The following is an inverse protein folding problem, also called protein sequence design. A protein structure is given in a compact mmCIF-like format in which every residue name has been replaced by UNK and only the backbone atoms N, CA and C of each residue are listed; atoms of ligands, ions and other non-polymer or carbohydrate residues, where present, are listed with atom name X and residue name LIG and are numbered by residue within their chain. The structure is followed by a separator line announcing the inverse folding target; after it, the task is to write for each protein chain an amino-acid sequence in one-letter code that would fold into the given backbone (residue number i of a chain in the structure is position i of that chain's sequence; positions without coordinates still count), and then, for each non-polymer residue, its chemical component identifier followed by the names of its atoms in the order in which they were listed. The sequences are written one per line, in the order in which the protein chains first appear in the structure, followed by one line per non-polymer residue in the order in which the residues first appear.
data_IF_550930434407
#
_entry.id   IF_550930434407
#
_cell.length_a   1.000
_cell.length_b   1.000
_cell.length_c   1.000
_cell.angle_alpha   90.00
_cell.angle_beta   90.00
_cell.angle_gamma   90.00
#
_symmetry.space_group_name_H-M   'P 1'
#
loop_
_entity.id
_entity.type
_entity.pdbx_description
1 polymer ?
#
# COMPACT_ATOMS: atom_id res chain seq x y z
N UNK A 1 13.54 22.74 4.07
CA UNK A 1 13.27 21.45 4.03
C UNK A 1 11.96 21.45 3.22
N UNK A 2 12.40 20.38 2.18
CA UNK A 2 11.09 19.68 0.90
C UNK A 2 10.02 19.14 1.81
N UNK A 3 8.61 20.19 1.91
CA UNK A 3 7.70 19.69 2.76
C UNK A 3 6.53 18.06 2.02
N UNK A 4 7.29 17.32 2.48
CA UNK A 4 6.74 15.79 2.15
C UNK A 4 5.29 16.01 1.66
N UNK A 5 4.81 15.27 0.93
CA UNK A 5 3.39 15.32 0.62
C UNK A 5 2.90 14.30 1.30
N UNK A 6 1.83 14.61 2.21
CA UNK A 6 1.14 13.74 3.14
C UNK A 6 0.46 12.49 2.37
N UNK A 7 0.48 11.58 3.37
CA UNK A 7 0.31 10.32 2.64
C UNK A 7 -0.53 9.93 1.99
N UNK A 8 -2.16 10.55 2.63
CA UNK A 8 -3.24 10.86 2.52
C UNK A 8 -2.93 11.44 1.14
N UNK A 9 -2.36 12.75 0.87
CA UNK A 9 -2.39 13.26 -0.60
C UNK A 9 -1.99 12.88 -1.76
N UNK A 10 -0.92 11.96 -1.26
CA UNK A 10 -0.21 10.95 -2.06
C UNK A 10 -1.27 9.59 -2.54
N UNK A 11 -1.80 9.40 -1.40
CA UNK A 11 -2.91 7.93 -1.65
C UNK A 11 -3.38 8.53 -3.18
N UNK A 12 -4.24 9.78 -2.71
CA UNK A 12 -5.17 10.74 -3.76
C UNK A 12 -4.50 10.47 -4.81
N UNK A 13 -3.57 11.18 -5.02
CA UNK A 13 -2.81 11.27 -6.08
C UNK A 13 -2.72 9.71 -7.30
N UNK A 14 -2.00 8.80 -6.25
CA UNK A 14 -1.44 7.51 -6.35
C UNK A 14 -3.05 7.10 -7.28
N UNK A 15 -4.23 7.22 -6.64
CA UNK A 15 -5.35 5.99 -6.65
C UNK A 15 -5.87 7.20 -7.96
N UNK A 16 -5.57 8.46 -7.96
CA UNK A 16 -6.49 9.01 -9.57
C UNK A 16 -5.80 8.37 -10.95
N UNK A 17 -4.69 7.93 -10.86
CA UNK A 17 -3.97 7.13 -11.81
C UNK A 17 -5.29 5.66 -12.19
N UNK A 18 -5.40 5.17 -13.15
CA UNK A 18 -6.50 4.13 -13.84
C UNK A 18 -6.44 2.77 -13.41
N UNK A 19 -4.32 2.66 -13.93
CA UNK A 19 -3.68 1.58 -13.64
C UNK A 19 -3.38 1.26 -12.06
N UNK A 20 -2.96 2.23 -11.41
CA UNK A 20 -2.97 1.55 -9.88
C UNK A 20 -4.50 1.49 -9.31
N UNK A 21 -5.41 2.32 -9.62
CA UNK A 21 -7.00 2.04 -9.18
C UNK A 21 -7.06 0.90 -9.41
N UNK A 22 -7.22 0.09 -10.59
CA UNK A 22 -7.45 -1.07 -11.01
C UNK A 22 -6.05 -2.34 -10.33
N UNK A 23 -5.34 -2.24 -10.35
CA UNK A 23 -4.08 -2.99 -9.85
C UNK A 23 -4.41 -3.24 -8.20
N UNK A 24 -4.55 -1.90 -7.37
CA UNK A 24 -5.24 -2.08 -6.11
C UNK A 24 -6.56 -2.89 -5.47
N UNK A 25 -7.67 -2.23 -6.78
CA UNK A 25 -8.71 -3.12 -6.38
C UNK A 25 -8.58 -4.99 -7.23
N UNK A 26 -7.90 -4.89 -7.80
CA UNK A 26 -7.75 -6.50 -7.95
C UNK A 26 -6.69 -7.10 -6.92
N UNK A 27 -5.43 -6.57 -6.28
CA UNK A 27 -4.53 -6.68 -5.29
C UNK A 27 -5.27 -7.06 -3.82
N UNK A 28 -6.57 -6.25 -3.54
CA UNK A 28 -7.44 -6.20 -2.57
C UNK A 28 -8.68 -7.27 -2.98
N UNK A 29 -9.35 -7.73 -3.89
CA UNK A 29 -9.89 -8.71 -4.31
C UNK A 29 -9.72 -10.38 -4.52
N UNK A 30 -8.53 -10.17 -5.24
CA UNK A 30 -7.90 -11.78 -5.28
C UNK A 30 -6.99 -12.46 -4.79
N UNK A 31 -6.28 -10.97 -3.61
CA UNK A 31 -5.14 -11.67 -2.65
C UNK A 31 -5.59 -10.98 -1.02
N UNK A 32 -6.62 -10.33 -0.86
CA UNK A 32 -6.48 -9.71 0.47
C UNK A 32 -5.59 -8.42 0.72
N UNK A 33 -4.92 -8.04 0.04
CA UNK A 33 -4.09 -7.08 0.27
C UNK A 33 -4.61 -5.85 0.81
N UNK A 34 -4.17 -5.53 1.65
CA UNK A 34 -4.12 -4.25 2.60
C UNK A 34 -3.70 -3.12 1.87
N UNK A 35 -4.80 -2.32 1.39
CA UNK A 35 -4.40 -1.68 0.29
C UNK A 35 -3.71 -0.21 0.78
N UNK A 36 -3.82 0.37 2.21
CA UNK A 36 -3.49 1.24 2.82
C UNK A 36 -1.96 0.82 2.77
N UNK A 37 -1.98 -0.08 4.03
CA UNK A 37 -0.28 -0.58 3.63
C UNK A 37 0.41 -0.44 2.84
N UNK A 38 0.03 -0.53 1.25
CA UNK A 38 0.99 -1.03 -0.05
C UNK A 38 1.02 0.56 -0.64
N UNK A 39 -0.17 1.59 -0.12
CA UNK A 39 0.03 2.88 -0.41
C UNK A 39 0.93 3.83 0.49
N UNK A 40 1.07 3.23 1.76
CA UNK A 40 2.07 3.91 2.68
C UNK A 40 3.71 3.14 2.04
N UNK A 41 3.76 1.75 2.11
CA UNK A 41 4.92 1.69 0.88
C UNK A 41 5.42 1.85 -0.08
N UNK A 42 4.73 2.13 -0.85
CA UNK A 42 4.76 3.57 -2.33
C UNK A 42 5.42 4.75 -1.90
N UNK A 43 4.57 5.31 -0.89
CA UNK A 43 5.04 6.61 -0.53
C UNK A 43 6.19 6.85 0.07
N UNK A 44 6.66 5.48 0.88
CA UNK A 44 7.94 5.49 1.55
C UNK A 44 8.82 5.27 0.01
N UNK A 45 8.67 4.45 -0.61
CA UNK A 45 9.71 4.61 -1.61
C UNK A 45 9.78 5.79 -2.76
N UNK A 46 8.51 6.39 -2.36
CA UNK A 46 8.59 7.88 -3.57
C UNK A 46 9.04 8.73 -2.87
N UNK A 47 9.48 8.52 -1.43
CA UNK A 47 10.40 9.49 -0.24
C UNK A 47 11.55 8.85 -0.37
N UNK A 48 12.57 7.88 -0.81
CA UNK A 48 13.01 7.62 -1.04
C UNK A 48 14.01 6.89 1.23
N UNK A 49 12.82 6.45 1.60
CA UNK A 49 12.51 6.45 2.45
C UNK A 49 13.73 4.70 3.17
N UNK A 50 14.65 4.79 3.65
CA UNK A 50 15.02 3.31 4.14
C UNK A 50 14.16 3.17 5.40
N UNK A 51 13.65 1.97 5.28
CA UNK A 51 12.87 1.36 6.17
C UNK A 51 13.87 0.19 6.72
N UNK A 52 13.64 -0.10 8.80
CA UNK A 52 13.97 -1.57 9.02
C UNK A 52 12.93 -1.87 8.96
N UNK A 53 13.43 -3.50 9.39
CA UNK A 53 12.29 -4.66 9.70
C UNK A 53 11.29 -3.99 10.81
N UNK A 54 12.37 -3.44 11.69
CA UNK A 54 11.43 -3.60 13.19
C UNK A 54 10.10 -2.42 12.52
N UNK A 55 10.80 -0.94 11.87
CA UNK A 55 9.64 -0.69 11.84
C UNK A 55 8.45 -1.34 10.70
N UNK A 56 8.89 -1.40 9.90
CA UNK A 56 7.96 -2.10 9.19
C UNK A 56 7.12 -3.67 9.75
N UNK A 57 8.03 -3.96 10.66
CA UNK A 57 6.19 -4.73 11.34
C UNK A 57 5.66 -4.23 11.89
N UNK A 58 6.03 -2.92 13.20
CA UNK A 58 5.13 -1.96 13.65
C UNK A 58 4.19 -1.64 12.34
N UNK A 59 4.02 -0.96 11.23
CA UNK A 59 3.55 -0.70 10.45
C UNK A 59 2.28 -1.66 9.81
N UNK A 60 2.93 -3.15 9.69
CA UNK A 60 2.19 -4.36 9.65
C UNK A 60 1.13 -4.67 10.64
N UNK A 61 1.40 -4.31 11.97
CA UNK A 61 0.36 -4.39 13.16
C UNK A 61 -0.32 -3.37 12.90
N UNK A 62 0.23 -2.24 13.05
CA UNK A 62 -0.84 -0.94 12.77
C UNK A 62 -2.14 -1.30 11.93
N UNK A 63 -1.26 -1.73 10.64
CA UNK A 63 -2.91 -2.29 9.58
C UNK A 63 -3.63 -3.49 9.40
N UNK A 64 -2.81 -4.13 10.79
CA UNK A 64 -3.95 -5.69 11.36
C UNK A 64 -4.75 -5.43 12.04
N UNK A 65 -4.35 -4.67 12.95
CA UNK A 65 -5.39 -3.85 14.43
C UNK A 65 -6.78 -3.15 13.59
N UNK A 66 -6.40 -2.43 12.62
CA UNK A 66 -7.49 -1.78 12.00
C UNK A 66 -8.44 -2.71 10.80
N UNK A 67 -7.78 -3.44 10.53
CA UNK A 67 -8.21 -4.41 9.64
C UNK A 67 -9.05 -5.71 10.12
N UNK A 68 -8.14 -6.07 11.18
CA UNK A 68 -9.11 -7.17 11.67
C UNK A 68 -10.67 -6.72 12.58
N UNK A 69 -9.69 -5.22 13.29
CA UNK A 69 -11.26 -4.46 13.86
C UNK A 69 -12.19 -4.14 13.34
N UNK A 70 -11.89 -3.78 12.43
CA UNK A 70 -13.05 -3.12 11.39
C UNK A 70 -13.16 -3.11 9.63
N UNK A 71 -11.89 -3.02 8.91
CA UNK A 71 -11.80 -2.58 7.64
C UNK A 71 -12.61 -4.17 7.56
N UNK A 72 -11.78 -5.14 7.37
CA UNK A 72 -12.68 -6.70 6.89
C UNK A 72 -13.76 -6.82 6.68
N UNK A 73 -14.23 -6.16 8.56
CA UNK A 73 -15.57 -6.87 8.33
C UNK A 73 -16.89 -5.66 7.83
N UNK A 74 -16.55 -4.79 7.21
CA UNK A 74 -16.92 -3.45 6.30
C UNK A 74 -16.98 -3.79 4.95
N UNK A 75 -15.91 -4.47 4.75
CA UNK A 75 -16.17 -4.87 3.41
C UNK A 75 -16.39 -5.69 2.90
N UNK A 76 -16.46 -7.30 3.84
CA UNK A 76 -17.44 -8.24 3.51
C UNK A 76 -18.88 -7.99 3.77
N UNK A 77 -19.10 -7.15 4.53
CA UNK A 77 -20.72 -6.29 4.10
C UNK A 77 -21.15 -5.99 2.89
N UNK A 78 -20.07 -4.69 3.30
CA UNK A 78 -20.27 -3.95 1.72
C UNK A 78 -20.38 -5.65 0.26
N UNK A 79 -19.53 -6.27 -0.30
CA UNK A 79 -19.44 -7.27 -0.94
C UNK A 79 -20.94 -7.87 -0.52
N UNK A 80 -21.26 -8.34 0.40
CA UNK A 80 -22.10 -9.19 0.52
C UNK A 80 -24.13 -8.72 0.43
N UNK A 81 -23.61 -7.14 0.63
CA UNK A 81 -24.78 -6.43 0.27
C UNK A 81 -24.50 -6.02 -1.71
N UNK A 82 -23.98 -5.77 -2.09
CA UNK A 82 -23.47 -6.14 -3.93
C UNK A 82 -23.85 -7.14 -4.03
N UNK A 83 -23.83 -8.51 -3.82
CA UNK A 83 -24.05 -9.88 -4.16
C UNK A 83 -25.63 -9.89 -4.39
N UNK A 84 -26.42 -9.46 -3.39
CA UNK A 84 -27.71 -8.89 -2.90
C UNK A 84 -28.40 -8.31 -4.28
N UNK A 85 -27.61 -7.05 -4.07
CA UNK A 85 -28.08 -6.22 -5.10
C UNK A 85 -27.93 -6.90 -6.67
N UNK A 86 -27.32 -7.76 -6.84
CA UNK A 86 -27.09 -8.08 -8.56
C UNK A 86 -28.75 -9.52 -8.53
N UNK A 87 -28.86 -10.08 -7.09
CA UNK A 87 -29.61 -10.89 -7.45
C UNK A 87 -31.17 -10.20 -8.03
N UNK A 88 -31.59 -11.29 -9.05
CA UNK A 88 -32.91 -10.45 -9.60
C UNK A 88 -34.00 -11.39 -8.64
N UNK A 89 -33.81 -12.01 -7.79
CA UNK A 89 -35.03 -12.18 -6.79
C UNK A 89 -35.81 -11.01 -5.60
N UNK A 90 -35.44 -10.02 -5.72
CA UNK A 90 -35.86 -8.62 -4.67
C UNK A 90 -36.84 -7.81 -5.76
N UNK A 91 -37.84 -6.97 -4.49
CA UNK A 91 -38.27 -6.09 -5.42
C UNK A 91 -38.24 -4.74 -5.51
N UNK A 92 -38.24 -3.63 -6.64
CA UNK A 92 -37.34 -2.59 -6.49
C UNK A 92 -37.11 -1.49 -5.64
N UNK A 93 -38.18 -1.41 -4.54
CA UNK A 93 -38.53 -0.67 -3.64
C UNK A 93 -37.13 -1.29 -2.22
N UNK A 94 -36.99 -2.53 -2.44
CA UNK A 94 -36.30 -2.66 -1.23
C UNK A 94 -34.37 -2.75 -1.66
N UNK A 95 -34.81 -3.08 -2.74
CA UNK A 95 -33.60 -2.58 -3.44
C UNK A 95 -33.07 -1.05 -3.35
N UNK A 96 -33.81 -0.31 -3.65
CA UNK A 96 -33.28 1.40 -3.21
C UNK A 96 -32.45 1.42 -1.89
N UNK A 97 -33.23 1.00 -0.75
CA UNK A 97 -33.43 0.96 0.50
C UNK A 97 -31.64 0.12 0.99
N UNK A 98 -31.83 -1.35 0.32
CA UNK A 98 -30.44 -2.08 0.52
C UNK A 98 -28.86 -0.99 -0.15
N UNK A 99 -29.22 -0.77 -1.23
CA UNK A 99 -28.31 0.47 -2.04
C UNK A 99 -27.27 1.46 -0.95
N UNK A 100 -28.91 2.62 -0.59
CA UNK A 100 -28.59 3.29 0.35
C UNK A 100 -27.79 3.35 1.44
N UNK A 101 -27.92 1.90 2.04
CA UNK A 101 -27.68 1.69 3.41
C UNK A 101 -25.62 0.82 2.94
N UNK A 102 -25.75 0.68 1.34
CA UNK A 102 -24.48 -0.20 1.32
C UNK A 102 -23.27 0.88 0.89
N UNK A 103 -23.94 2.43 0.49
CA UNK A 103 -23.02 3.46 0.32
C UNK A 103 -22.90 4.24 1.44
N UNK A 104 -23.31 3.86 2.60
CA UNK A 104 -22.82 4.06 3.90
C UNK A 104 -22.03 3.62 4.72
N UNK A 105 -22.35 2.16 4.24
CA UNK A 105 -20.77 1.34 4.63
C UNK A 105 -19.51 1.78 3.87
N UNK A 106 -19.86 1.63 2.60
CA UNK A 106 -18.56 2.22 1.73
C UNK A 106 -18.50 3.70 2.11
N UNK A 107 -18.68 4.52 2.49
CA UNK A 107 -18.08 6.16 3.70
C UNK A 107 -17.52 5.41 4.79
N UNK A 108 -18.14 4.74 5.52
CA UNK A 108 -17.54 3.87 6.60
C UNK A 108 -16.13 3.02 6.81
N UNK A 109 -15.71 2.31 5.42
CA UNK A 109 -15.14 1.87 5.16
C UNK A 109 -13.45 2.73 4.65
N UNK A 110 -14.12 3.53 3.41
CA UNK A 110 -13.05 4.57 3.30
C UNK A 110 -12.77 5.82 3.98
N UNK A 111 -13.37 5.89 5.35
CA UNK A 111 -13.34 6.81 6.60
C UNK A 111 -11.82 5.84 7.58
N UNK A 112 -12.33 4.78 7.74
CA UNK A 112 -11.58 3.53 8.51
C UNK A 112 -10.38 3.22 7.79
N UNK A 113 -10.04 3.50 6.17
CA UNK A 113 -8.37 3.42 5.79
C UNK A 113 -7.77 4.52 5.48
N UNK A 114 -8.78 5.94 5.76
CA UNK A 114 -8.03 7.31 6.18
C UNK A 114 -7.73 7.24 7.35
N UNK A 115 -8.23 6.53 8.31
CA UNK A 115 -7.58 7.46 9.48
C UNK A 115 -6.89 5.55 9.71
N UNK A 116 -6.45 5.03 9.20
CA UNK A 116 -5.36 4.12 8.83
C UNK A 116 -4.28 4.82 8.46
N UNK A 117 -4.41 5.19 7.46
CA UNK A 117 -3.22 5.80 6.59
C UNK A 117 -3.04 6.82 7.76
N UNK A 118 -3.47 7.83 8.21
CA UNK A 118 -3.43 8.92 9.02
C UNK A 118 -2.03 8.35 10.21
N UNK A 119 -2.71 7.29 10.93
CA UNK A 119 -2.18 6.66 11.56
C UNK A 119 -0.72 6.29 11.41
N UNK A 120 -0.88 5.52 10.27
CA UNK A 120 0.98 5.38 9.46
C UNK A 120 1.59 6.56 9.22
N UNK A 121 1.47 8.19 8.70
CA UNK A 121 1.87 9.09 8.63
C UNK A 121 2.35 9.01 9.83
N UNK A 122 1.78 9.30 10.79
CA UNK A 122 1.82 9.88 12.26
C UNK A 122 3.06 9.13 12.81
N UNK A 123 3.07 7.38 12.51
CA UNK A 123 3.88 6.87 13.33
C UNK A 123 5.54 6.78 12.69
N UNK A 124 5.08 7.19 10.77
CA UNK A 124 6.32 7.52 10.43
C UNK A 124 7.07 8.73 10.53
N UNK A 125 6.32 10.07 10.36
CA UNK A 125 7.02 11.43 11.09
C UNK A 125 7.44 11.04 12.91
N UNK A 126 7.11 10.26 13.27
CA UNK A 126 7.78 10.16 14.84
C UNK A 126 9.19 9.25 14.73
N UNK A 127 9.12 8.56 14.08
CA UNK A 127 10.19 7.77 13.96
C UNK A 127 11.33 8.71 13.08
N UNK A 128 10.79 9.68 12.14
CA UNK A 128 11.81 10.11 11.69
C UNK A 128 12.67 11.58 12.58
N UNK A 129 12.24 11.84 13.30
CA UNK A 129 12.62 12.88 14.65
C UNK A 129 13.72 11.75 15.07
N UNK A 130 14.70 12.34 15.35
CA UNK A 130 15.64 11.43 16.47
C UNK A 130 15.67 11.94 17.42
N UNK A 131 15.24 11.11 18.70
CA UNK A 131 14.99 11.38 20.13
C UNK A 131 16.43 12.08 20.71
N UNK A 132 16.33 13.27 21.15
CA UNK A 132 17.61 13.94 21.75
C UNK A 132 17.92 12.81 22.72
N UNK A 133 18.70 12.43 22.39
CA UNK A 133 19.77 11.34 23.53
C UNK A 133 19.34 12.13 25.03
N UNK A 134 18.95 11.23 25.66
CA UNK A 134 18.63 11.05 27.23
C UNK A 134 19.63 9.60 27.61
N UNK A 135 20.21 9.07 27.86
CA UNK A 135 20.98 8.24 28.41
C UNK A 135 20.40 6.93 28.16
N UNK A 136 21.40 6.52 27.70
CA UNK A 136 21.78 4.71 28.15
C UNK A 136 21.04 3.76 28.12
N UNK A 137 20.88 2.96 26.73
CA UNK A 137 20.03 1.96 26.68
C UNK A 137 21.11 1.47 25.14
N UNK A 138 21.72 0.21 24.97
CA UNK A 138 22.58 -0.53 23.88
C UNK A 138 21.23 -1.13 23.12
N UNK A 139 20.75 -0.57 22.97
CA UNK A 139 19.38 -1.11 21.93
C UNK A 139 19.42 0.15 20.45
N UNK A 140 19.72 -0.92 19.66
CA UNK A 140 19.78 -0.43 18.18
C UNK A 140 18.20 0.61 17.88
N UNK A 141 18.34 1.54 18.50
CA UNK A 141 17.51 2.37 17.66
C UNK A 141 17.59 3.09 16.40
N UNK A 142 16.68 1.43 15.41
CA UNK A 142 16.89 1.63 13.99
C UNK A 142 15.69 3.04 14.02
N UNK A 143 16.17 4.07 13.20
CA UNK A 143 15.50 5.24 12.84
C UNK A 143 15.07 4.85 11.40
N UNK A 144 14.01 5.65 11.04
CA UNK A 144 13.63 5.85 9.44
C UNK A 144 14.67 7.28 8.70
N UNK A 145 15.49 6.44 7.74
CA UNK A 145 16.35 7.09 7.30
C UNK A 145 15.58 7.57 6.01
N UNK A 146 15.73 9.39 5.34
CA UNK A 146 15.64 9.73 4.38
C UNK A 146 16.98 10.16 3.31
N UNK A 147 17.11 9.06 1.87
CA UNK A 147 18.47 9.51 1.61
C UNK A 147 17.95 10.44 0.46
N UNK A 148 18.72 11.43 0.09
CA UNK A 148 18.81 12.62 -0.93
C UNK A 148 19.33 12.31 -1.66
N UNK A 149 19.93 11.07 -2.41
CA UNK A 149 20.69 11.13 -3.74
C UNK A 149 19.93 9.18 -3.76
N UNK A 150 19.52 9.36 -4.85
CA UNK A 150 20.01 7.81 -5.73
C UNK A 150 21.06 7.81 -6.78
N UNK A 151 22.62 7.45 -6.26
CA UNK A 151 23.19 7.26 -6.97
C UNK A 151 23.13 6.51 -8.42
N UNK A 152 22.98 7.03 -9.83
CA UNK A 152 22.60 6.08 -10.80
C UNK A 152 21.75 5.12 -10.86
N UNK A 153 20.48 5.80 -10.85
CA UNK A 153 19.42 4.85 -11.14
C UNK A 153 18.75 3.23 -10.85
N UNK A 154 20.17 2.61 -10.41
CA UNK A 154 19.83 0.80 -10.24
C UNK A 154 19.89 0.82 -8.85
N UNK A 155 19.76 1.91 -8.11
CA UNK A 155 19.62 1.71 -6.63
C UNK A 155 18.03 1.85 -6.08
N UNK A 156 16.94 2.28 -7.62
CA UNK A 156 15.66 3.16 -6.76
C UNK A 156 15.11 1.45 -7.13
N UNK A 157 14.95 0.25 -7.89
CA UNK A 157 14.80 -0.95 -7.74
C UNK A 157 14.83 -1.36 -6.74
N UNK A 158 16.12 -1.68 -6.27
CA UNK A 158 16.17 -2.69 -5.49
C UNK A 158 15.91 -1.62 -3.63
N UNK A 159 15.81 -0.57 -3.61
CA UNK A 159 14.83 0.19 -2.59
C UNK A 159 13.97 -0.40 -2.75
N UNK A 160 12.76 -0.01 -3.82
CA UNK A 160 11.64 0.02 -3.68
C UNK A 160 10.73 -1.78 -3.74
N UNK A 161 12.07 -3.09 -3.64
CA UNK A 161 11.69 -3.80 -3.37
C UNK A 161 11.82 -4.29 -2.05
N UNK A 162 12.87 -3.70 -1.80
CA UNK A 162 13.57 -3.85 -0.22
C UNK A 162 12.11 -3.12 0.54
N UNK A 163 11.76 -2.26 0.43
CA UNK A 163 10.89 -1.58 1.40
C UNK A 163 9.36 -2.46 0.94
N UNK A 164 9.22 -2.76 -0.24
CA UNK A 164 7.79 -4.07 -0.10
C UNK A 164 8.15 -5.30 0.29
N UNK A 165 9.53 -5.47 0.37
CA UNK A 165 9.51 -7.38 0.67
C UNK A 165 9.49 -6.76 2.69
N UNK A 166 9.64 -5.79 2.97
CA UNK A 166 9.93 -5.36 4.44
C UNK A 166 8.32 -5.08 5.07
N UNK A 167 7.57 -3.97 3.75
CA UNK A 167 6.04 -3.80 4.51
C UNK A 167 5.10 -4.51 4.21
N UNK A 168 5.74 -5.66 2.86
CA UNK A 168 4.72 -6.45 2.76
C UNK A 168 4.92 -8.32 2.35
N UNK A 169 5.60 -8.60 3.55
CA UNK A 169 6.03 -9.61 3.20
C UNK A 169 5.30 -10.81 2.75
N UNK A 170 3.92 -11.02 3.04
CA UNK A 170 3.07 -11.49 1.96
C UNK A 170 2.79 -11.25 0.92
N UNK A 171 2.87 -10.03 0.57
CA UNK A 171 2.71 -10.01 -1.16
C UNK A 171 4.10 -10.56 -2.21
N UNK A 172 4.72 -10.58 -1.44
CA UNK A 172 6.37 -10.71 -1.99
C UNK A 172 6.58 -12.18 -1.61
N UNK A 173 6.21 -12.82 -0.63
CA UNK A 173 6.68 -14.09 -0.17
C UNK A 173 5.27 -15.31 -1.32
N UNK A 174 3.91 -13.90 -1.05
CA UNK A 174 3.25 -15.08 -1.96
C UNK A 174 3.47 -15.06 -3.77
N UNK A 175 4.23 -13.93 -3.72
CA UNK A 175 4.76 -13.95 -5.01
C UNK A 175 5.14 -15.12 -5.86
N UNK A 176 6.05 -16.12 -5.03
CA UNK A 176 6.45 -17.18 -6.07
C UNK A 176 5.75 -18.35 -5.52
N UNK A 177 5.01 -18.31 -4.30
CA UNK A 177 3.85 -19.64 -3.76
C UNK A 177 2.55 -19.50 -4.68
N UNK A 178 2.18 -18.10 -5.20
CA UNK A 178 0.87 -17.64 -5.61
C UNK A 178 0.52 -19.11 -6.93
N UNK A 179 -0.25 -19.97 -6.84
CA UNK A 179 -0.38 -21.33 -7.49
C UNK A 179 -0.64 -20.24 -9.37
N UNK A 180 0.61 -20.85 -10.34
CA UNK A 180 0.95 -20.26 -12.34
C UNK A 180 -0.10 -19.22 -12.02
N UNK A 181 -0.95 -18.48 -11.90
CA UNK A 181 -2.47 -17.66 -12.06
C UNK A 181 -3.24 -16.71 -11.71
N UNK A 182 -1.83 -15.90 -11.37
CA UNK A 182 -2.27 -14.39 -11.38
C UNK A 182 -1.07 -13.93 -11.72
N UNK A 183 -0.77 -13.71 -12.90
CA UNK A 183 -0.08 -13.11 -13.67
C UNK A 183 -0.22 -11.72 -13.50
N UNK A 184 -1.79 -11.24 -13.39
CA UNK A 184 -2.46 -10.36 -12.86
C UNK A 184 -1.88 -9.43 -11.74
N UNK A 185 -1.73 -9.91 -10.78
CA UNK A 185 -1.11 -9.43 -9.51
C UNK A 185 0.23 -8.66 -9.14
N UNK A 186 1.34 -9.76 -10.27
CA UNK A 186 2.28 -9.32 -10.91
C UNK A 186 2.33 -8.30 -11.53
N UNK A 187 1.60 -8.56 -13.14
CA UNK A 187 1.22 -6.70 -13.54
C UNK A 187 0.47 -5.90 -12.98
N UNK A 188 -0.68 -5.97 -11.85
CA UNK A 188 -0.48 -4.77 -11.05
C UNK A 188 0.47 -4.45 -9.99
N UNK A 189 0.96 -5.01 -9.61
CA UNK A 189 2.57 -4.46 -8.84
C UNK A 189 3.81 -3.74 -9.67
N UNK A 190 3.71 -4.14 -11.04
CA UNK A 190 4.51 -3.82 -11.75
C UNK A 190 3.98 -2.35 -12.05
N UNK A 191 2.66 -2.25 -12.48
CA UNK A 191 2.17 -0.75 -13.11
C UNK A 191 1.92 -0.22 -11.85
N UNK A 192 1.70 -0.13 -10.58
CA UNK A 192 1.56 0.46 -9.69
C UNK A 192 3.58 1.09 -9.14
N UNK A 193 4.40 0.42 -9.27
CA UNK A 193 5.96 0.57 -8.93
C UNK A 193 6.04 1.42 -10.50
N UNK A 194 5.55 1.24 -11.45
CA UNK A 194 5.91 2.53 -12.37
C UNK A 194 5.61 3.47 -12.65
N UNK A 195 4.82 3.74 -12.31
CA UNK A 195 3.64 4.57 -11.60
C UNK A 195 4.03 5.75 -10.41
N UNK A 196 4.97 4.98 -9.75
CA UNK A 196 5.40 5.72 -8.73
C UNK A 196 6.96 6.10 -8.72
N UNK A 197 7.89 5.72 -10.23
CA UNK A 197 8.43 6.12 -10.50
C UNK A 197 9.15 7.83 -10.77
N UNK A 198 10.08 8.23 -10.04
CA UNK A 198 10.58 9.48 -10.14
C UNK A 198 11.01 9.96 -11.89
N UNK A 199 10.16 11.14 -11.65
CA UNK A 199 10.44 11.84 -13.12
C UNK A 199 12.03 12.37 -13.34
N UNK A 200 12.49 11.92 -14.16
CA UNK A 200 14.35 12.59 -14.62
C UNK A 200 15.05 10.72 -14.25
N UNK A 201 14.36 10.20 -14.12
CA UNK A 201 15.57 8.63 -14.16
C UNK A 201 15.57 8.48 -15.38
N UNK A 202 17.57 8.27 -15.88
CA UNK A 202 18.19 8.61 -16.98
C UNK A 202 17.48 6.99 -17.96
N UNK A 203 17.26 7.42 -19.20
CA UNK A 203 16.76 6.36 -19.72
C UNK A 203 17.54 5.32 -19.81
N UNK A 204 19.07 5.18 -19.67
CA UNK A 204 19.72 4.20 -19.10
C UNK A 204 19.43 3.40 -18.35
N UNK A 205 18.48 4.19 -17.00
CA UNK A 205 17.99 3.60 -16.07
C UNK A 205 17.16 3.29 -15.78
N UNK A 206 15.76 3.29 -16.88
CA UNK A 206 14.23 2.85 -17.06
C UNK A 206 14.61 1.62 -17.15
N UNK A 207 14.14 0.73 -16.20
CA UNK A 207 13.96 -0.71 -16.32
C UNK A 207 12.31 -0.58 -17.42
N UNK A 208 12.71 -2.01 -17.98
CA UNK A 208 11.36 -2.57 -18.77
C UNK A 208 10.44 -2.99 -18.28
N UNK A 209 9.24 -3.36 -18.31
CA UNK A 209 7.95 -3.78 -17.80
C UNK A 209 8.50 -5.74 -17.72
N UNK A 210 9.73 -6.10 -18.51
CA UNK A 210 10.06 -7.17 -18.31
C UNK A 210 10.79 -7.35 -17.15
N UNK A 211 11.77 -6.23 -16.63
CA UNK A 211 12.73 -6.57 -16.02
C UNK A 211 11.72 -6.19 -14.74
N UNK A 212 11.31 -5.58 -14.38
CA UNK A 212 10.54 -5.65 -12.98
C UNK A 212 9.81 -6.68 -13.10
N UNK A 213 8.60 -7.09 -14.55
CA UNK A 213 8.15 -9.15 -13.90
C UNK A 213 9.89 -9.48 -13.51
N UNK A 214 11.02 -10.09 -13.76
CA UNK A 214 11.53 -10.94 -14.23
C UNK A 214 11.74 -10.89 -12.74
N UNK A 215 12.06 -10.05 -12.07
CA UNK A 215 12.16 -9.50 -10.40
C UNK A 215 11.27 -10.31 -9.41
N UNK A 216 9.89 -9.86 -9.43
CA UNK A 216 9.09 -10.57 -9.16
C UNK A 216 8.82 -11.39 -8.95
N UNK A 217 9.50 -12.60 -10.11
CA UNK A 217 9.59 -14.06 -10.46
C UNK A 217 10.45 -14.75 -10.04
N UNK A 218 11.83 -14.05 -9.42
CA UNK A 218 12.88 -14.57 -8.45
C UNK A 218 12.53 -14.80 -6.96
#
# INVERSE_FOLDING_TARGET
MAQMISLWTFACKLYNEPAVKNACLQLQDDNDVNVPLLLTACWLIASSAVISSVHATQLQAIASDWNDGCIQSLRALRQSMKARLSSQESNDDDMAAWALVREQVKAVELLAEQQLLQQMECYVQQQMLPISKTESDNSQSEVITFTSTFDNGVQWVDHAFTVLAQCLPALIGALPQLPSKSPQARSAIADIILSIMPVGVPAASQMSYDDVLERISR
#
